data_IF_979290065769
#
_entry.id   IF_979290065769
#
_cell.length_a   1.000
_cell.length_b   1.000
_cell.length_c   1.000
_cell.angle_alpha   90.00
_cell.angle_beta   90.00
_cell.angle_gamma   90.00
#
_symmetry.space_group_name_H-M   'P 1'
#
loop_
_entity.id
_entity.type
_entity.pdbx_description
1 polymer ?
#
# COMPACT_ATOMS: atom_id res chain seq x y z
N UNK A 1 -32.94 -6.03 6.51
CA UNK A 1 -32.18 -5.60 8.07
C UNK A 1 -32.18 -6.27 9.71
N UNK A 2 -31.06 -6.02 10.22
CA UNK A 2 -30.74 -6.83 11.59
C UNK A 2 -31.63 -5.49 12.86
N UNK A 3 -32.36 -6.27 12.99
CA UNK A 3 -32.90 -5.80 14.76
C UNK A 3 -31.63 -5.29 15.12
N UNK A 4 -32.03 -4.15 16.12
CA UNK A 4 -31.30 -3.56 16.92
C UNK A 4 -30.96 -4.76 18.03
N UNK A 5 -31.99 -5.17 18.52
CA UNK A 5 -31.93 -6.27 20.22
C UNK A 5 -31.29 -7.59 19.44
N UNK A 6 -30.77 -7.88 18.14
CA UNK A 6 -29.85 -8.71 18.09
C UNK A 6 -29.03 -8.90 18.91
N UNK A 7 -28.44 -10.31 19.26
CA UNK A 7 -27.39 -10.39 19.82
C UNK A 7 -25.85 -10.56 19.26
N UNK A 8 -24.87 -9.88 19.36
CA UNK A 8 -23.99 -10.06 17.91
C UNK A 8 -23.42 -11.07 18.09
N UNK A 9 -22.98 -11.82 19.30
CA UNK A 9 -23.25 -13.74 18.78
C UNK A 9 -23.88 -14.32 18.37
N UNK A 10 -24.63 -13.94 17.85
CA UNK A 10 -25.91 -14.64 17.07
C UNK A 10 -25.60 -13.97 15.64
N UNK A 11 -24.72 -13.11 14.86
CA UNK A 11 -24.62 -12.98 13.70
C UNK A 11 -23.92 -13.13 13.16
N UNK A 12 -23.95 -13.78 11.74
CA UNK A 12 -22.29 -14.05 10.82
C UNK A 12 -20.99 -13.33 11.37
N UNK A 13 -20.13 -13.80 11.22
CA UNK A 13 -18.60 -13.06 10.76
C UNK A 13 -18.73 -11.64 10.71
N UNK A 14 -19.22 -11.94 9.23
CA UNK A 14 -19.06 -10.63 8.45
C UNK A 14 -19.93 -9.40 9.19
N UNK A 15 -21.50 -9.64 9.71
CA UNK A 15 -22.19 -9.17 10.34
C UNK A 15 -21.68 -8.59 11.77
N UNK A 16 -20.89 -9.26 12.13
CA UNK A 16 -20.24 -9.00 13.12
C UNK A 16 -19.36 -8.15 13.63
N UNK A 17 -18.68 -7.92 12.40
CA UNK A 17 -17.17 -6.87 11.88
C UNK A 17 -17.95 -5.71 11.31
N UNK A 18 -19.15 -5.89 10.84
CA UNK A 18 -19.45 -4.67 10.11
C UNK A 18 -20.49 -4.20 11.32
N UNK A 19 -21.02 -4.58 12.37
CA UNK A 19 -21.43 -3.86 13.25
C UNK A 19 -20.11 -3.32 14.26
N UNK A 20 -18.85 -3.88 14.23
CA UNK A 20 -17.66 -3.09 15.39
C UNK A 20 -17.35 -1.87 14.79
N UNK A 21 -17.36 -2.20 13.25
CA UNK A 21 -16.89 -1.03 12.32
C UNK A 21 -17.84 0.01 12.42
N UNK A 22 -19.06 0.22 12.09
CA UNK A 22 -20.13 0.80 13.00
C UNK A 22 -20.06 1.57 13.67
N UNK A 23 -19.54 0.80 15.05
CA UNK A 23 -19.45 1.88 16.43
C UNK A 23 -18.06 2.23 16.13
N UNK A 24 -17.27 1.80 15.77
CA UNK A 24 -15.53 2.75 15.43
C UNK A 24 -15.31 3.93 14.92
N UNK A 25 -16.76 3.85 13.93
CA UNK A 25 -16.47 4.95 13.06
C UNK A 25 -17.47 6.18 13.27
N UNK A 26 -18.17 5.90 14.75
CA UNK A 26 -19.09 6.89 15.38
C UNK A 26 -18.44 6.86 17.00
N UNK A 27 -17.08 6.33 17.00
CA UNK A 27 -17.15 6.60 18.15
C UNK A 27 -16.45 8.19 18.66
N UNK A 28 -16.40 8.97 19.15
CA UNK A 28 -16.08 10.12 19.48
C UNK A 28 -14.71 10.56 20.05
N UNK A 29 -13.52 9.98 19.24
CA UNK A 29 -11.94 9.87 19.81
C UNK A 29 -11.42 10.75 18.90
N UNK A 30 -9.76 11.35 18.75
CA UNK A 30 -9.12 11.87 18.11
C UNK A 30 -8.28 10.88 17.00
N UNK A 31 -8.24 9.39 17.23
CA UNK A 31 -7.62 8.58 17.53
C UNK A 31 -8.20 7.36 16.97
N UNK A 32 -8.26 6.76 16.10
CA UNK A 32 -9.05 5.37 15.69
C UNK A 32 -8.28 3.99 15.18
N UNK A 33 -7.87 3.29 15.80
CA UNK A 33 -6.83 2.10 15.61
C UNK A 33 -7.99 0.66 15.07
N UNK A 34 -7.75 0.23 14.02
CA UNK A 34 -8.18 -0.40 13.09
C UNK A 34 -7.54 -1.49 12.73
N UNK A 35 -7.54 -2.71 13.13
CA UNK A 35 -6.15 -3.97 13.20
C UNK A 35 -7.37 -4.82 12.39
N UNK A 36 -6.67 -5.29 11.12
CA UNK A 36 -6.78 -6.23 10.13
C UNK A 36 -8.96 -6.17 9.69
N UNK A 37 -9.42 -4.19 9.42
CA UNK A 37 -10.52 -4.03 9.74
C UNK A 37 -11.29 -4.78 8.98
N UNK A 38 -11.30 -5.04 7.69
CA UNK A 38 -11.59 -6.23 6.25
C UNK A 38 -11.67 -7.15 6.45
N UNK A 39 -11.29 -7.73 7.46
CA UNK A 39 -11.27 -9.25 7.16
C UNK A 39 -12.50 -10.15 7.50
N UNK A 40 -12.30 -10.75 6.89
CA UNK A 40 -14.05 -11.67 6.86
C UNK A 40 -15.43 -11.09 5.86
N UNK A 41 -15.04 -9.61 5.30
CA UNK A 41 -15.62 -9.23 4.57
C UNK A 41 -15.89 -9.74 3.01
N UNK A 42 -17.11 -9.39 3.04
CA UNK A 42 -16.49 -10.04 0.81
C UNK A 42 -16.54 -8.62 0.23
N UNK A 43 -16.12 -8.56 -0.62
CA UNK A 43 -15.43 -7.28 -1.41
C UNK A 43 -16.30 -5.89 -1.43
N UNK A 44 -17.75 -6.14 -1.54
CA UNK A 44 -19.14 -5.12 -1.89
C UNK A 44 -18.85 -4.71 -0.26
N UNK A 45 -18.93 -5.26 0.92
CA UNK A 45 -18.76 -5.23 2.06
C UNK A 45 -17.55 -4.02 2.81
N UNK A 46 -16.29 -4.63 2.25
CA UNK A 46 -14.83 -3.66 2.10
C UNK A 46 -15.26 -2.66 1.19
N UNK A 47 -15.80 -2.62 0.28
CA UNK A 47 -15.81 -1.04 -0.15
C UNK A 47 -16.54 0.05 0.27
N UNK A 48 -18.10 -0.84 0.78
CA UNK A 48 -18.78 0.56 1.85
C UNK A 48 -18.15 0.41 2.90
N UNK A 49 -17.43 -0.38 3.63
CA UNK A 49 -16.51 -0.13 4.62
C UNK A 49 -15.28 1.47 4.71
N UNK A 50 -14.67 1.50 2.94
CA UNK A 50 -13.90 2.27 2.66
C UNK A 50 -14.62 3.84 2.44
N UNK A 51 -15.75 3.71 1.71
CA UNK A 51 -16.98 4.86 1.47
C UNK A 51 -17.48 6.00 3.00
N UNK A 52 -17.48 4.65 3.78
CA UNK A 52 -18.27 5.40 5.08
C UNK A 52 -16.73 5.28 6.12
N UNK A 53 -15.40 5.04 5.88
CA UNK A 53 -14.02 5.56 6.41
C UNK A 53 -13.86 7.06 5.77
N UNK A 54 -14.23 6.58 4.45
CA UNK A 54 -13.76 8.41 4.34
C UNK A 54 -14.93 9.32 4.10
N UNK A 55 -16.12 9.45 4.67
CA UNK A 55 -16.77 10.08 4.81
C UNK A 55 -16.79 10.50 6.17
N UNK A 56 -16.63 9.77 7.77
CA UNK A 56 -16.54 9.54 8.54
C UNK A 56 -15.09 10.90 8.72
N UNK A 57 -13.89 10.43 7.75
CA UNK A 57 -12.84 11.24 7.86
C UNK A 57 -13.32 13.50 7.88
N UNK A 58 -13.93 12.99 6.37
CA UNK A 58 -14.58 14.95 5.93
C UNK A 58 -15.52 15.21 7.11
N UNK A 59 -16.53 14.40 7.66
CA UNK A 59 -17.68 14.82 8.51
C UNK A 59 -16.78 15.56 9.77
N UNK A 60 -15.87 14.88 10.38
CA UNK A 60 -14.75 14.80 11.46
C UNK A 60 -13.48 14.43 11.59
N UNK A 61 -12.98 15.17 10.84
CA UNK A 61 -11.53 14.68 10.72
C UNK A 61 -10.55 14.46 12.04
N UNK A 62 -10.29 13.28 11.61
CA UNK A 62 -9.53 12.35 13.19
C UNK A 62 -8.36 11.63 12.44
N UNK A 63 -7.52 10.96 13.18
CA UNK A 63 -6.33 10.13 12.46
C UNK A 63 -7.05 8.56 12.74
N UNK A 64 -6.80 8.36 11.84
CA UNK A 64 -6.99 6.54 11.80
C UNK A 64 -6.12 5.70 11.19
N UNK A 65 -5.57 5.10 12.32
CA UNK A 65 -4.41 3.84 11.71
C UNK A 65 -4.85 2.55 11.58
N UNK A 66 -4.93 2.08 10.71
CA UNK A 66 -5.29 0.79 9.79
C UNK A 66 -4.33 0.15 9.63
N UNK A 67 -4.16 -1.19 10.35
CA UNK A 67 -3.29 -2.49 9.93
C UNK A 67 -4.02 -3.38 9.17
N UNK A 68 -3.50 -3.78 7.64
CA UNK A 68 -3.85 -4.52 6.83
C UNK A 68 -2.80 -4.89 5.68
N UNK A 69 -2.85 -5.83 5.28
CA UNK A 69 -2.55 -6.95 4.32
C UNK A 69 -2.79 -6.45 2.36
N UNK A 70 -3.92 -6.16 2.75
CA UNK A 70 -5.13 -5.66 1.41
C UNK A 70 -4.50 -4.08 1.01
N UNK A 71 -3.17 -3.96 0.71
CA UNK A 71 -2.09 -2.49 0.22
C UNK A 71 -3.32 -2.06 -0.93
N UNK A 72 -3.12 -2.47 -1.86
CA UNK A 72 -4.11 -2.16 -3.10
C UNK A 72 -5.70 -1.38 -2.68
N UNK A 73 -6.31 -1.79 -1.71
CA UNK A 73 -7.94 -1.54 -1.44
C UNK A 73 -7.54 -0.28 -0.62
N UNK A 74 -6.21 -0.11 -0.49
CA UNK A 74 -6.33 1.14 0.58
C UNK A 74 -5.44 2.56 0.35
N UNK A 75 -4.56 1.92 -0.96
CA UNK A 75 -3.40 2.82 -1.05
C UNK A 75 -3.67 4.28 -1.58
N UNK A 76 -4.87 4.36 -2.19
CA UNK A 76 -5.72 5.81 -2.81
C UNK A 76 -6.05 6.46 -1.44
N UNK A 77 -6.31 5.44 -0.50
CA UNK A 77 -7.26 6.52 0.92
C UNK A 77 -6.17 6.92 1.76
N UNK A 78 -4.91 6.54 1.64
CA UNK A 78 -3.24 6.03 2.89
C UNK A 78 -2.67 7.70 2.48
N UNK A 79 -2.75 8.91 3.26
CA UNK A 79 -1.38 9.28 3.25
C UNK A 79 -0.26 9.01 3.62
N UNK A 80 0.19 8.59 4.89
CA UNK A 80 1.22 7.77 5.49
C UNK A 80 1.05 6.53 5.24
N UNK A 81 2.18 5.95 5.51
CA UNK A 81 2.61 4.50 5.70
C UNK A 81 3.93 3.86 6.93
N UNK A 82 3.51 2.92 7.40
CA UNK A 82 4.57 2.71 8.23
C UNK A 82 4.78 1.16 7.94
N UNK A 83 5.81 0.60 7.20
CA UNK A 83 6.39 -0.66 6.78
C UNK A 83 6.62 -1.44 7.79
N UNK A 84 6.14 -2.97 8.37
CA UNK A 84 6.91 -3.20 9.34
C UNK A 84 7.50 -5.11 8.75
N UNK A 85 8.09 -5.03 8.73
CA UNK A 85 8.93 -6.56 8.34
C UNK A 85 10.20 -6.61 9.48
N UNK A 86 10.26 -8.25 9.45
CA UNK A 86 11.23 -9.27 10.33
C UNK A 86 11.55 -8.71 11.65
N UNK A 87 10.21 -8.11 12.54
CA UNK A 87 10.20 -7.09 13.84
C UNK A 87 10.91 -6.00 13.52
N UNK A 88 11.28 -5.21 12.19
CA UNK A 88 11.94 -3.94 12.57
C UNK A 88 11.27 -2.77 11.55
N UNK A 89 10.88 -1.78 11.61
CA UNK A 89 10.65 -0.61 11.17
C UNK A 89 11.47 -0.12 10.05
N UNK A 90 10.83 -1.22 8.52
CA UNK A 90 11.53 -0.31 7.35
C UNK A 90 11.50 0.29 6.28
N UNK A 91 10.23 1.20 6.79
CA UNK A 91 9.79 2.41 6.15
C UNK A 91 8.62 3.22 7.30
N UNK A 92 8.73 4.75 6.81
CA UNK A 92 7.92 5.50 8.05
C UNK A 92 8.06 7.19 6.76
N UNK A 93 7.04 6.91 5.92
CA UNK A 93 7.15 8.34 5.31
C UNK A 93 5.66 8.05 4.47
N UNK A 94 5.31 9.60 3.99
CA UNK A 94 4.33 10.01 3.07
C UNK A 94 4.60 9.08 1.87
N UNK A 95 3.05 8.76 1.71
CA UNK A 95 2.65 7.72 0.74
C UNK A 95 3.27 8.51 -0.99
N UNK A 96 3.13 9.96 -0.88
CA UNK A 96 3.40 10.47 -2.03
C UNK A 96 4.69 10.67 -2.19
N UNK A 97 5.54 11.14 -1.39
CA UNK A 97 6.91 10.91 -1.33
C UNK A 97 7.76 9.49 -1.53
N UNK A 98 6.75 8.22 -1.39
CA UNK A 98 7.55 7.23 -1.27
C UNK A 98 7.02 6.81 -2.98
N UNK A 99 6.33 6.76 -3.45
CA UNK A 99 5.74 6.57 -4.91
C UNK A 99 6.35 7.51 -5.74
N UNK A 100 6.76 8.77 -5.53
CA UNK A 100 7.57 9.75 -6.34
C UNK A 100 9.16 8.90 -6.16
N UNK A 101 9.91 8.49 -5.22
CA UNK A 101 10.83 7.38 -5.87
C UNK A 101 10.77 6.03 -6.44
N UNK A 102 9.49 5.66 -6.75
CA UNK A 102 9.46 4.19 -7.18
C UNK A 102 9.34 4.40 -8.86
N UNK A 103 10.38 3.95 -9.45
CA UNK A 103 10.36 3.64 -10.47
C UNK A 103 10.64 2.46 -10.91
N UNK A 104 10.25 2.25 -12.29
CA UNK A 104 10.56 1.00 -13.13
C UNK A 104 11.43 1.34 -14.72
N UNK A 105 12.18 1.13 -14.52
CA UNK A 105 13.35 0.92 -15.85
C UNK A 105 13.10 -0.40 -16.79
N UNK A 106 12.45 -0.24 -18.30
CA UNK A 106 12.11 -1.20 -18.65
C UNK A 106 12.77 -1.23 -20.40
N UNK A 107 13.98 -2.20 -20.57
CA UNK A 107 14.14 -1.90 -21.97
C UNK A 107 15.04 -2.97 -22.43
N UNK A 108 16.36 -2.92 -23.36
CA UNK A 108 16.92 -4.03 -23.56
C UNK A 108 18.12 -4.08 -22.45
N UNK A 109 18.18 -4.87 -21.87
CA UNK A 109 18.72 -5.79 -20.65
C UNK A 109 20.46 -4.73 -20.36
N UNK A 110 21.21 -4.44 -21.40
CA UNK A 110 22.74 -3.51 -21.19
C UNK A 110 22.24 -2.39 -20.95
N UNK A 111 21.27 -1.83 -21.53
CA UNK A 111 20.57 -0.43 -22.01
C UNK A 111 20.05 0.10 -20.21
N UNK A 112 19.11 -0.76 -19.65
CA UNK A 112 18.54 -0.95 -17.95
C UNK A 112 19.93 -1.05 -17.20
N UNK A 113 20.97 -1.60 -17.23
CA UNK A 113 21.96 -1.37 -16.44
C UNK A 113 22.60 -0.75 -16.75
N UNK A 114 22.80 0.23 -17.80
CA UNK A 114 23.66 1.26 -17.94
C UNK A 114 23.16 2.30 -17.39
N UNK A 115 21.56 2.51 -17.34
CA UNK A 115 20.84 3.80 -16.71
C UNK A 115 20.73 3.45 -15.61
N UNK A 116 20.18 2.24 -15.04
CA UNK A 116 20.31 1.78 -13.37
C UNK A 116 21.53 1.96 -12.89
N UNK A 117 22.93 2.16 -13.16
CA UNK A 117 24.18 2.40 -12.48
C UNK A 117 24.11 3.61 -12.05
N UNK A 118 24.36 2.55 -10.12
CA UNK A 118 24.29 4.12 -9.19
C UNK A 118 23.11 4.23 -8.78
N UNK A 119 22.04 3.52 -9.13
CA UNK A 119 20.96 4.06 -8.35
C UNK A 119 20.81 2.61 -7.79
N UNK A 120 19.65 2.94 -6.63
CA UNK A 120 19.07 1.36 -5.83
C UNK A 120 18.20 0.84 -6.41
N UNK A 121 18.60 -0.36 -6.79
CA UNK A 121 17.57 -1.16 -7.56
C UNK A 121 17.28 -2.15 -6.43
N UNK A 122 15.97 -2.17 -6.39
CA UNK A 122 15.71 -3.37 -5.33
C UNK A 122 15.40 -4.61 -5.61
N UNK A 123 14.77 -4.53 -6.88
CA UNK A 123 14.76 -6.13 -7.49
C UNK A 123 15.12 -5.79 -9.51
N UNK A 124 14.84 -6.71 -10.09
CA UNK A 124 15.06 -7.04 -11.82
C UNK A 124 13.88 -8.21 -11.94
N UNK A 125 13.56 -8.06 -12.92
CA UNK A 125 12.45 -9.01 -13.98
C UNK A 125 13.20 -9.00 -15.24
N UNK A 126 13.30 -10.19 -15.80
CA UNK A 126 13.47 -10.33 -17.33
C UNK A 126 12.44 -11.35 -17.90
N UNK A 127 12.33 -10.90 -18.80
CA UNK A 127 11.11 -11.80 -20.36
C UNK A 127 12.44 -11.53 -21.39
N UNK A 128 12.82 -12.64 -21.92
CA UNK A 128 13.86 -12.61 -23.52
C UNK A 128 14.49 -11.61 -23.07
N UNK A 129 14.87 -10.73 -23.91
CA UNK A 129 15.96 -9.50 -23.97
C UNK A 129 15.36 -8.33 -23.54
N UNK A 130 14.54 -8.06 -22.84
CA UNK A 130 14.00 -7.01 -22.08
C UNK A 130 13.88 -7.63 -20.39
N UNK A 131 13.93 -6.85 -19.88
CA UNK A 131 14.64 -6.27 -18.66
C UNK A 131 13.94 -5.00 -17.93
N UNK A 132 13.33 -5.44 -16.79
CA UNK A 132 12.57 -4.34 -16.18
C UNK A 132 13.28 -4.33 -14.51
N UNK A 133 13.66 -3.54 -14.16
CA UNK A 133 14.53 -2.77 -12.75
C UNK A 133 13.15 -2.24 -11.89
N UNK A 134 13.09 -2.25 -10.97
CA UNK A 134 12.63 -1.92 -9.34
C UNK A 134 13.98 -0.67 -8.98
N UNK A 135 13.68 0.33 -9.44
CA UNK A 135 14.32 1.51 -8.81
C UNK A 135 13.84 2.45 -7.70
N UNK A 136 14.02 2.68 -6.42
CA UNK A 136 13.79 2.85 -5.66
C UNK A 136 14.69 4.10 -4.87
N UNK A 137 14.79 5.14 -5.74
CA UNK A 137 15.66 6.38 -5.73
C UNK A 137 15.23 7.60 -6.26
N UNK A 138 15.22 8.74 -5.85
CA UNK A 138 15.44 10.03 -6.68
C UNK A 138 16.22 10.25 -8.07
N UNK A 139 15.26 10.23 -9.61
CA UNK A 139 16.24 10.22 -10.72
C UNK A 139 16.28 11.69 -10.58
N UNK A 140 17.42 11.90 -11.57
CA UNK A 140 18.18 13.29 -11.77
C UNK A 140 17.05 13.24 -13.32
N UNK A 141 16.75 14.40 -13.45
CA UNK A 141 15.83 15.56 -14.49
C UNK A 141 17.15 15.57 -15.99
N UNK A 142 18.27 15.09 -15.55
CA UNK A 142 19.22 15.71 -16.08
C UNK A 142 19.97 14.38 -17.22
N UNK A 143 19.47 12.96 -15.97
CA UNK A 143 19.21 11.80 -16.95
C UNK A 143 19.33 11.65 -18.27
N UNK A 144 19.99 11.03 -19.05
CA UNK A 144 19.81 11.18 -20.41
C UNK A 144 18.75 9.51 -20.67
N UNK A 145 17.82 9.36 -20.78
CA UNK A 145 17.12 8.61 -21.16
C UNK A 145 17.50 7.95 -22.74
N UNK A 146 18.24 6.29 -22.75
CA UNK A 146 18.27 6.20 -23.92
C UNK A 146 17.00 5.77 -24.83
N UNK A 147 16.75 5.83 -26.05
CA UNK A 147 15.45 5.88 -27.18
C UNK A 147 14.88 4.44 -27.02
N UNK A 148 15.50 3.13 -26.74
CA UNK A 148 14.92 2.20 -26.25
C UNK A 148 14.23 1.87 -24.54
N UNK A 149 14.62 2.80 -23.70
CA UNK A 149 14.57 2.70 -22.51
C UNK A 149 13.13 3.41 -21.95
N UNK A 150 12.14 2.74 -21.30
CA UNK A 150 11.01 3.38 -20.68
C UNK A 150 11.05 3.32 -19.61
N UNK A 151 10.78 4.59 -18.72
CA UNK A 151 10.34 5.08 -17.21
C UNK A 151 9.04 4.77 -17.13
N UNK A 152 8.49 3.98 -16.13
CA UNK A 152 7.10 3.99 -15.43
C UNK A 152 7.35 4.02 -13.90
N UNK A 153 5.89 4.28 -13.46
CA UNK A 153 6.17 4.11 -12.05
C UNK A 153 5.67 2.65 -11.52
N UNK A 154 5.71 2.26 -10.19
CA UNK A 154 4.85 1.16 -10.08
C UNK A 154 3.94 1.70 -8.75
N UNK A 155 3.41 0.55 -8.23
CA UNK A 155 2.31 0.97 -6.98
C UNK A 155 3.12 0.93 -5.79
N UNK A 156 2.30 1.18 -4.55
CA UNK A 156 2.35 0.84 -3.48
C UNK A 156 2.69 -0.59 -2.82
N UNK A 157 1.25 -1.29 -3.02
CA UNK A 157 1.87 -2.70 -3.15
C UNK A 157 3.27 -3.27 -3.41
N UNK A 158 3.54 -2.80 -5.20
CA UNK A 158 4.61 -3.25 -5.41
C UNK A 158 5.98 -2.77 -4.89
N UNK A 159 5.74 -2.17 -4.30
CA UNK A 159 6.90 -1.49 -3.32
C UNK A 159 6.71 -1.70 -2.33
N UNK A 160 6.19 -2.16 -1.42
CA UNK A 160 5.74 -3.12 -0.10
C UNK A 160 6.63 -4.12 -0.46
N UNK A 161 5.94 -4.83 -1.43
CA UNK A 161 6.43 -6.41 -1.73
C UNK A 161 7.65 -6.16 -2.03
N UNK A 162 8.72 -5.27 -2.94
CA UNK A 162 10.04 -5.34 -3.23
C UNK A 162 10.79 -4.98 -2.24
N UNK A 163 10.39 -3.59 -1.11
CA UNK A 163 11.16 -3.36 0.26
C UNK A 163 11.56 -4.28 1.51
N UNK A 164 9.97 -5.58 1.18
CA UNK A 164 9.87 -6.41 2.16
C UNK A 164 10.83 -7.65 1.68
N UNK A 165 10.94 -7.88 0.21
CA UNK A 165 11.70 -8.90 -0.19
C UNK A 165 13.22 -9.29 -0.26
N UNK A 166 13.42 -7.45 -0.28
CA UNK A 166 14.67 -7.06 -0.71
C UNK A 166 15.92 -7.40 1.04
N UNK A 167 15.15 -7.18 1.90
CA UNK A 167 15.76 -7.83 3.37
C UNK A 167 16.22 -9.24 3.36
N UNK A 168 15.53 -10.01 2.67
CA UNK A 168 15.92 -11.58 2.61
C UNK A 168 17.15 -12.08 1.87
N UNK A 169 17.85 -11.16 1.24
CA UNK A 169 19.12 -11.20 0.04
C UNK A 169 20.41 -11.06 1.10
N UNK A 170 20.52 -10.92 2.11
CA UNK A 170 21.74 -10.57 2.79
C UNK A 170 22.19 -11.56 4.25
N UNK A 171 21.74 -12.68 3.60
CA UNK A 171 22.61 -14.22 4.51
C UNK A 171 22.86 -15.02 3.76
#
# INVERSE_FOLDING_TARGET
GISAKTQLSKLSTGLQTAAKLVVALNVNANYVFLDEPTLGLDANHRELFYKELVKSYQEKPRTFVLSTHLIDEIQQLVEYVLILADHQLIADADVEEMLDRAHTVTGPEKLVDQYVAGLRVLSTDQLGTVKTAYVYDQLDDQRVIPDQVKLGHYDLQKLFIELTNGGSKNE
#
